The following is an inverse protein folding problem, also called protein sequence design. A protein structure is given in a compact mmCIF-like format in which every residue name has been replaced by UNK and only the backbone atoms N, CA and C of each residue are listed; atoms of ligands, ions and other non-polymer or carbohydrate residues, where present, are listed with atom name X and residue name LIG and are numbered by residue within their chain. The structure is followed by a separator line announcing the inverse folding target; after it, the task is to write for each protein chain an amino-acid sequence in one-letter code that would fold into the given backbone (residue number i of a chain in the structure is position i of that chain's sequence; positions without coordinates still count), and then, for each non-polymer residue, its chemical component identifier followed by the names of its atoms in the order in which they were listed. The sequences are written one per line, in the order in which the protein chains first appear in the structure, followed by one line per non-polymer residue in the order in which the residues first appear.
data_IF_907957959748
#
_entry.id   IF_907957959748
#
_cell.length_a   1.000
_cell.length_b   1.000
_cell.length_c   1.000
_cell.angle_alpha   90.00
_cell.angle_beta   90.00
_cell.angle_gamma   90.00
#
_symmetry.space_group_name_H-M   'P 1'
#
loop_
_entity.id
_entity.type
_entity.pdbx_description
1 polymer ?
#
# COMPACT_ATOMS: atom_id res chain seq x y z
N UNK A 1 12.64 6.84 20.45
CA UNK A 1 12.39 6.11 19.32
C UNK A 1 11.34 6.94 18.81
N UNK A 2 10.33 7.14 19.33
CA UNK A 2 9.27 7.83 19.06
C UNK A 2 9.11 9.17 18.49
N UNK A 3 9.77 9.91 19.55
CA UNK A 3 10.56 11.04 19.77
C UNK A 3 11.25 11.27 17.94
N UNK A 4 11.96 10.53 18.16
CA UNK A 4 13.26 11.19 17.01
C UNK A 4 12.76 10.75 15.69
N UNK A 5 11.61 9.21 15.33
CA UNK A 5 10.94 8.99 14.09
C UNK A 5 9.95 10.17 14.09
N UNK A 6 9.31 10.89 15.15
CA UNK A 6 9.04 12.35 14.57
C UNK A 6 9.59 13.44 14.16
N UNK A 7 10.51 13.68 14.92
CA UNK A 7 11.38 14.61 14.85
C UNK A 7 12.39 14.59 13.19
N UNK A 8 12.62 13.46 12.44
CA UNK A 8 13.13 13.10 11.06
C UNK A 8 11.84 13.25 9.97
N UNK A 9 10.75 12.53 10.66
CA UNK A 9 9.54 12.70 9.53
C UNK A 9 9.18 14.09 9.63
N UNK A 10 9.46 15.18 10.08
CA UNK A 10 9.12 16.55 10.17
C UNK A 10 10.17 17.25 9.40
N UNK A 11 11.23 17.20 9.40
CA UNK A 11 12.51 17.62 8.36
C UNK A 11 11.77 17.06 7.47
N UNK A 12 12.12 15.76 7.16
CA UNK A 12 11.75 15.22 5.75
C UNK A 12 10.93 16.18 4.90
N UNK A 13 9.48 16.38 5.69
CA UNK A 13 8.60 16.96 5.26
C UNK A 13 8.57 18.45 5.03
N UNK A 14 9.25 19.15 5.79
CA UNK A 14 9.87 20.63 5.68
C UNK A 14 10.61 20.41 4.46
N UNK A 15 11.63 19.41 3.83
CA UNK A 15 12.98 20.15 2.88
C UNK A 15 11.98 19.43 1.40
N UNK A 16 10.82 18.93 1.65
CA UNK A 16 9.63 18.69 0.37
C UNK A 16 8.79 19.23 0.20
N UNK A 17 8.65 20.76 1.71
CA UNK A 17 7.95 21.47 0.97
C UNK A 17 6.03 21.52 1.14
N UNK A 18 6.33 20.26 2.28
CA UNK A 18 4.65 19.86 2.54
C UNK A 18 4.44 20.35 4.09
N UNK A 19 3.27 20.73 4.08
CA UNK A 19 2.53 21.08 5.59
C UNK A 19 1.93 20.17 5.95
N UNK A 20 2.14 19.14 7.00
CA UNK A 20 1.36 18.34 7.67
C UNK A 20 1.49 18.63 8.69
N UNK A 21 0.15 17.47 9.42
CA UNK A 21 0.39 17.12 10.95
C UNK A 21 0.90 15.92 10.96
N UNK A 22 1.88 15.68 12.29
CA UNK A 22 2.79 14.39 12.16
C UNK A 22 2.16 13.87 13.60
N UNK A 23 1.75 12.62 13.67
CA UNK A 23 1.46 11.66 14.79
C UNK A 23 2.73 10.58 14.66
N UNK A 24 3.09 9.90 15.78
CA UNK A 24 3.80 8.73 15.68
C UNK A 24 3.41 7.75 16.80
N UNK A 25 2.93 6.53 16.75
CA UNK A 25 2.28 5.78 17.43
C UNK A 25 3.29 4.31 17.29
N UNK A 26 3.63 4.06 18.33
CA UNK A 26 3.71 2.57 18.80
C UNK A 26 3.53 1.16 19.28
N UNK A 27 3.32 0.22 18.17
CA UNK A 27 2.43 -0.41 18.41
C UNK A 27 3.56 -2.32 18.51
N UNK A 28 4.17 -2.55 19.36
CA UNK A 28 5.09 -3.78 19.92
C UNK A 28 6.32 -3.38 19.49
N UNK A 29 6.93 -4.09 18.34
CA UNK A 29 7.60 -3.56 17.93
C UNK A 29 7.88 -2.73 16.87
N UNK A 30 6.84 -2.43 16.24
CA UNK A 30 6.22 -1.14 14.76
C UNK A 30 6.31 -0.43 15.46
N UNK A 31 6.24 0.74 14.73
CA UNK A 31 5.57 2.28 14.81
C UNK A 31 4.88 2.68 13.73
N UNK A 32 4.15 3.52 13.88
CA UNK A 32 2.83 3.92 12.85
C UNK A 32 3.16 5.50 12.59
N UNK A 33 3.33 6.20 11.39
CA UNK A 33 3.86 7.46 11.54
C UNK A 33 2.51 8.04 10.75
N UNK A 34 1.78 8.58 11.59
CA UNK A 34 0.12 9.17 10.65
C UNK A 34 0.79 10.53 10.19
N UNK A 35 0.20 10.87 8.83
CA UNK A 35 0.94 12.24 8.24
C UNK A 35 -0.46 12.83 7.51
N UNK A 36 -1.14 13.92 8.23
CA UNK A 36 -2.02 14.35 7.54
C UNK A 36 -1.83 15.76 6.73
N UNK A 37 -1.56 16.33 5.41
CA UNK A 37 -1.06 17.13 5.08
C UNK A 37 -2.33 17.87 4.53
N UNK A 38 -2.32 18.90 4.73
CA UNK A 38 -2.70 20.20 4.75
C UNK A 38 -3.43 20.24 2.91
N UNK A 39 -2.68 20.29 2.09
CA UNK A 39 -3.01 19.70 0.99
C UNK A 39 -1.84 18.69 -0.04
N UNK A 40 -2.18 17.98 -1.06
CA UNK A 40 -1.31 17.61 -2.02
C UNK A 40 -1.13 16.41 -1.56
N UNK A 41 -1.78 15.52 -0.77
CA UNK A 41 -1.21 14.28 -0.54
C UNK A 41 -0.56 13.69 -1.62
N UNK A 42 -0.71 13.57 -2.74
CA UNK A 42 -0.74 12.88 -3.96
C UNK A 42 0.91 12.92 -3.97
N UNK A 43 1.28 13.63 -3.66
CA UNK A 43 2.69 13.98 -3.67
C UNK A 43 3.73 13.18 -2.77
N UNK A 44 3.02 12.69 -1.58
CA UNK A 44 3.57 12.22 -0.43
C UNK A 44 2.99 10.44 -0.71
N UNK A 45 2.07 10.77 -1.48
CA UNK A 45 1.91 8.95 -1.97
C UNK A 45 2.76 8.23 -3.19
N UNK A 46 2.49 9.24 -4.34
CA UNK A 46 3.41 9.11 -5.72
C UNK A 46 2.57 8.29 -6.68
N UNK A 47 2.70 7.80 -7.45
CA UNK A 47 2.04 6.49 -8.38
C UNK A 47 2.34 5.18 -7.56
N UNK A 48 0.98 4.42 -7.63
CA UNK A 48 0.78 3.20 -7.05
C UNK A 48 1.50 3.46 -5.27
N UNK A 49 1.55 4.45 -4.63
CA UNK A 49 2.36 4.67 -3.34
C UNK A 49 3.90 3.87 -3.15
N UNK A 50 4.54 4.45 -4.22
CA UNK A 50 5.93 4.01 -4.50
C UNK A 50 6.73 5.28 -3.40
N UNK A 51 6.18 6.89 -3.82
CA UNK A 51 6.60 7.50 -2.27
C UNK A 51 6.38 7.47 -1.29
N UNK A 52 5.19 6.89 -0.80
CA UNK A 52 4.71 6.52 0.63
C UNK A 52 6.27 5.27 1.22
N UNK A 53 6.57 4.34 -0.01
CA UNK A 53 7.14 3.42 0.12
C UNK A 53 8.35 3.90 0.08
N UNK A 54 9.08 4.59 -0.21
CA UNK A 54 9.92 5.27 -0.23
C UNK A 54 10.48 5.99 1.09
N UNK A 55 9.67 6.70 1.60
CA UNK A 55 9.69 7.63 3.05
C UNK A 55 9.66 6.57 4.47
N UNK A 56 8.75 5.47 4.17
CA UNK A 56 8.93 3.97 5.24
C UNK A 56 10.56 3.81 5.50
N UNK A 57 11.14 3.27 3.85
CA UNK A 57 12.38 2.71 3.74
C UNK A 57 13.10 4.08 4.42
N UNK A 58 13.10 5.07 4.15
CA UNK A 58 14.26 6.47 4.61
C UNK A 58 13.81 6.07 6.12
N UNK A 59 13.12 6.41 6.76
CA UNK A 59 12.76 6.73 7.95
C UNK A 59 13.28 5.24 8.76
N UNK A 60 13.06 4.45 8.23
CA UNK A 60 14.12 2.52 8.57
C UNK A 60 15.58 3.24 8.80
N UNK A 61 15.92 3.66 7.69
CA UNK A 61 17.68 3.60 7.53
C UNK A 61 17.65 4.82 8.03
N UNK A 62 17.16 5.72 8.45
CA UNK A 62 17.79 7.11 9.20
C UNK A 62 17.79 6.68 11.16
N UNK A 63 16.57 5.79 11.32
CA UNK A 63 16.81 5.11 12.70
C UNK A 63 18.03 4.30 12.72
N UNK A 64 17.95 3.24 11.69
CA UNK A 64 18.96 2.38 11.87
C UNK A 64 20.64 3.11 12.20
N UNK A 65 20.59 4.15 11.12
CA UNK A 65 21.99 5.40 10.98
C UNK A 65 22.25 5.47 12.68
N UNK A 66 21.48 5.82 13.37
CA UNK A 66 21.46 6.83 14.56
C UNK A 66 20.90 5.78 16.10
N UNK A 67 20.32 4.82 15.58
CA UNK A 67 20.45 3.79 17.01
C UNK A 67 20.57 2.45 16.65
N UNK A 68 21.43 2.19 15.48
CA UNK A 68 21.94 1.09 15.12
C UNK A 68 21.13 -0.22 15.56
N UNK A 69 19.74 -0.09 14.93
CA UNK A 69 18.80 -0.91 15.30
C UNK A 69 17.43 -0.85 13.97
N UNK A 70 16.78 -1.87 13.80
CA UNK A 70 16.14 -1.78 12.17
C UNK A 70 14.65 -1.82 13.35
N UNK A 71 13.95 -0.75 13.20
CA UNK A 71 12.78 -1.06 13.42
C UNK A 71 11.58 -0.96 12.17
N UNK A 72 10.80 -1.63 12.49
CA UNK A 72 9.58 -1.74 11.07
C UNK A 72 8.53 -0.49 11.82
N UNK A 73 8.67 0.68 10.48
CA UNK A 73 7.76 1.61 10.40
C UNK A 73 6.72 2.08 9.30
N UNK A 74 5.72 1.73 9.53
CA UNK A 74 4.29 2.24 8.37
C UNK A 74 4.44 3.58 8.36
N UNK A 75 3.82 3.73 7.53
CA UNK A 75 3.59 5.71 7.05
C UNK A 75 1.92 5.02 6.64
N UNK A 76 1.28 6.05 6.94
CA UNK A 76 0.18 6.58 6.45
C UNK A 76 -0.29 8.03 6.18
N UNK A 77 -0.77 7.70 4.86
CA UNK A 77 -1.08 9.44 4.38
C UNK A 77 -2.54 9.32 4.56
N UNK A 78 -3.03 10.33 5.15
CA UNK A 78 -4.94 10.71 4.91
C UNK A 78 -5.34 8.91 5.19
N UNK A 79 -6.18 9.13 4.78
CA UNK A 79 -7.23 7.82 4.09
C UNK A 79 -6.61 7.13 2.88
N UNK A 80 -5.26 7.23 2.67
CA UNK A 80 -5.05 6.30 1.35
C UNK A 80 -4.97 5.04 1.63
N UNK A 81 -4.74 4.60 2.74
CA UNK A 81 -4.76 2.78 2.81
C UNK A 81 -6.41 2.60 2.49
N UNK A 82 -7.06 3.38 2.87
CA UNK A 82 -8.40 2.76 3.31
C UNK A 82 -9.47 2.69 1.55
N UNK A 83 -8.65 4.23 0.90
CA UNK A 83 -9.46 4.40 -0.37
C UNK A 83 -8.74 3.06 -0.92
N UNK A 84 -7.48 3.15 -0.90
CA UNK A 84 -6.77 1.77 -1.73
C UNK A 84 -7.25 0.65 -1.45
N UNK A 85 -7.67 0.02 -0.19
CA UNK A 85 -8.17 -1.14 -0.20
C UNK A 85 -9.37 -1.30 -0.82
N UNK A 86 -10.64 -0.55 -0.32
CA UNK A 86 -11.72 0.13 -0.95
C UNK A 86 -11.74 -0.14 -3.00
N UNK A 87 -10.82 0.79 -3.58
CA UNK A 87 -10.69 0.35 -4.86
C UNK A 87 -10.25 -0.66 -5.07
N UNK A 88 -9.34 -1.68 -4.31
CA UNK A 88 -8.68 -3.11 -5.06
C UNK A 88 -9.95 -4.24 -4.44
N UNK A 89 -10.99 -3.72 -3.49
CA UNK A 89 -11.99 -4.50 -3.32
C UNK A 89 -12.88 -4.67 -4.28
N UNK A 90 -13.68 -3.26 -5.12
CA UNK A 90 -14.31 -2.76 -5.75
C UNK A 90 -13.17 -3.55 -7.39
N UNK A 91 -12.48 -3.23 -7.68
CA UNK A 91 -11.84 -3.95 -8.90
C UNK A 91 -12.22 -5.48 -8.60
N UNK A 92 -11.83 -6.32 -7.58
CA UNK A 92 -12.21 -7.26 -7.32
C UNK A 92 -13.52 -8.15 -7.54
N UNK A 93 -14.16 -7.25 -7.00
CA UNK A 93 -15.55 -7.80 -7.21
C UNK A 93 -16.11 -7.44 -8.98
N UNK A 94 -16.02 -6.49 -9.09
CA UNK A 94 -15.83 -6.29 -10.88
C UNK A 94 -15.91 -7.53 -11.23
N UNK A 95 -14.35 -7.64 -11.56
CA UNK A 95 -13.81 -8.83 -12.11
C UNK A 95 -14.66 -10.05 -12.09
N UNK A 96 -14.66 -10.10 -11.00
CA UNK A 96 -15.39 -11.79 -10.45
C UNK A 96 -16.87 -11.52 -10.90
N UNK A 97 -17.50 -10.58 -10.82
CA UNK A 97 -19.00 -10.84 -11.75
C UNK A 97 -18.50 -10.54 -13.13
N UNK A 98 -17.70 -10.04 -13.81
CA UNK A 98 -17.41 -10.11 -15.29
C UNK A 98 -17.72 -11.54 -15.51
N UNK A 99 -15.97 -12.43 -14.88
CA UNK A 99 -15.90 -13.26 -15.24
C UNK A 99 -17.37 -14.68 -15.10
N UNK A 100 -17.73 -14.51 -13.87
CA UNK A 100 -18.91 -14.89 -14.08
C UNK A 100 -19.72 -15.13 -14.91
N UNK A 101 -20.52 -14.07 -15.59
CA UNK A 101 -21.11 -13.65 -16.54
C UNK A 101 -20.75 -13.90 -18.15
N UNK A 102 -19.75 -13.33 -18.13
CA UNK A 102 -19.43 -13.85 -19.31
C UNK A 102 -18.59 -15.47 -19.71
N UNK A 103 -18.13 -16.49 -18.63
CA UNK A 103 -17.48 -17.36 -18.72
C UNK A 103 -16.16 -17.37 -18.64
N UNK A 104 -15.92 -16.20 -19.14
CA UNK A 104 -14.10 -15.95 -19.67
C UNK A 104 -12.98 -15.28 -18.15
N UNK A 105 -12.15 -15.72 -18.20
CA UNK A 105 -10.92 -14.99 -17.74
C UNK A 105 -10.71 -13.84 -17.73
N UNK A 106 -10.88 -12.84 -16.56
CA UNK A 106 -10.70 -11.33 -16.62
C UNK A 106 -8.95 -11.51 -15.88
N UNK A 107 -8.14 -10.34 -16.77
CA UNK A 107 -6.91 -10.00 -17.05
C UNK A 107 -6.45 -8.55 -15.91
N UNK A 108 -5.88 -8.47 -14.61
CA UNK A 108 -5.82 -7.36 -14.33
C UNK A 108 -4.13 -6.89 -14.33
N UNK A 109 -3.96 -6.33 -15.17
CA UNK A 109 -2.71 -5.49 -15.13
C UNK A 109 -1.89 -4.26 -14.07
N UNK A 110 -0.84 -4.41 -14.09
CA UNK A 110 -0.31 -3.09 -13.18
C UNK A 110 -0.70 -2.51 -12.13
N UNK A 111 -0.66 -4.28 -11.66
CA UNK A 111 -0.58 -4.52 -10.36
C UNK A 111 0.79 -4.94 -9.17
N UNK A 112 1.11 -4.13 -8.17
CA UNK A 112 1.87 -4.64 -7.26
C UNK A 112 1.94 -5.82 -7.18
N UNK A 113 3.13 -6.74 -6.10
CA UNK A 113 2.48 -8.16 -5.59
C UNK A 113 2.17 -7.76 -4.49
N UNK A 114 1.84 -6.62 -3.61
CA UNK A 114 0.83 -6.42 -2.44
C UNK A 114 -0.65 -6.50 -3.00
N UNK A 115 -0.47 -5.22 -3.90
CA UNK A 115 -1.98 -5.17 -4.69
C UNK A 115 -2.86 -6.67 -5.75
N UNK A 116 -2.22 -7.57 -6.01
CA UNK A 116 -2.09 -8.57 -6.26
C UNK A 116 -2.88 -9.29 -5.29
N UNK A 117 -2.19 -9.78 -4.21
CA UNK A 117 -2.33 -10.65 -2.91
C UNK A 117 -3.81 -9.88 -2.27
N UNK A 118 -3.69 -8.82 -2.05
CA UNK A 118 -4.83 -8.19 -1.36
C UNK A 118 -6.32 -8.54 -2.41
N UNK A 119 -6.19 -8.55 -3.74
CA UNK A 119 -7.36 -8.70 -4.41
C UNK A 119 -7.38 -10.26 -4.46
N UNK A 120 -6.76 -11.33 -4.63
CA UNK A 120 -6.37 -12.74 -4.27
C UNK A 120 -7.23 -13.53 -2.72
N UNK A 121 -6.90 -12.55 -2.24
CA UNK A 121 -7.05 -12.59 -0.47
C UNK A 121 -8.63 -12.40 -0.40
N UNK A 122 -9.35 -11.32 -1.30
CA UNK A 122 -10.42 -10.84 -0.98
C UNK A 122 -11.47 -11.73 -1.85
N UNK A 123 -11.20 -12.52 -2.91
CA UNK A 123 -11.24 -13.24 -3.51
C UNK A 123 -11.36 -14.97 -3.52
N UNK A 124 -10.49 -15.07 -2.77
CA UNK A 124 -10.42 -16.57 -1.87
C UNK A 124 -12.08 -16.93 -1.05
N UNK A 125 -12.75 -16.39 -0.72
CA UNK A 125 -13.90 -16.64 -0.02
C UNK A 125 -14.77 -16.69 -1.04
N UNK A 126 -14.86 -16.32 -2.35
CA UNK A 126 -16.23 -16.30 -3.46
C UNK A 126 -16.09 -17.51 -3.97
N UNK A 127 -16.65 -18.55 -4.23
CA UNK A 127 -16.87 -19.72 -4.28
C UNK A 127 -17.04 -20.06 -5.99
N UNK A 128 -17.05 -18.57 -6.45
CA UNK A 128 -17.45 -19.09 -8.07
C UNK A 128 -16.50 -18.69 -9.00
N UNK A 129 -15.09 -18.11 -8.15
CA UNK A 129 -14.47 -17.57 -9.07
C UNK A 129 -12.52 -18.10 -8.10
N UNK A 130 -12.08 -18.28 -9.06
CA UNK A 130 -10.60 -18.77 -8.47
C UNK A 130 -9.60 -17.55 -9.55
N UNK A 131 -8.33 -17.21 -8.05
CA UNK A 131 -7.55 -16.48 -8.69
C UNK A 131 -6.12 -17.21 -8.95
N UNK A 132 -5.21 -16.23 -9.87
CA UNK A 132 -3.86 -17.18 -10.10
C UNK A 132 -3.22 -15.69 -10.44
N UNK A 133 -1.87 -15.78 -10.49
CA UNK A 133 -0.75 -14.41 -10.80
C UNK A 133 0.23 -15.41 -12.03
N UNK A 134 0.12 -14.72 -13.05
CA UNK A 134 0.88 -15.34 -13.98
C UNK A 134 2.00 -14.13 -14.62
N UNK A 135 2.99 -14.63 -15.41
CA UNK A 135 4.36 -13.71 -15.41
C UNK A 135 5.04 -13.42 -14.51
N UNK A 136 6.43 -12.65 -15.21
CA UNK A 136 7.08 -12.37 -14.50
C UNK A 136 7.65 -10.93 -14.17
N UNK A 137 8.29 -10.77 -13.06
CA UNK A 137 8.79 -9.02 -12.56
C UNK A 137 7.51 -8.08 -13.28
N UNK A 138 8.01 -7.23 -13.50
CA UNK A 138 7.51 -5.87 -13.73
C UNK A 138 5.58 -6.72 -14.39
N UNK A 139 5.80 -6.99 -15.82
CA UNK A 139 4.79 -7.70 -16.16
C UNK A 139 3.97 -8.91 -15.67
N UNK A 140 3.95 -8.99 -14.44
CA UNK A 140 3.08 -10.14 -13.98
C UNK A 140 1.90 -9.43 -13.83
N UNK A 141 0.60 -10.47 -13.94
CA UNK A 141 -0.62 -9.81 -13.70
C UNK A 141 -1.14 -11.17 -13.24
N UNK A 142 -2.80 -10.78 -12.62
CA UNK A 142 -3.62 -11.54 -12.06
C UNK A 142 -4.88 -11.76 -13.18
N UNK A 143 -5.27 -13.20 -12.86
CA UNK A 143 -6.39 -13.56 -13.66
C UNK A 143 -7.27 -13.88 -12.81
N UNK A 144 -8.10 -13.49 -12.78
CA UNK A 144 -9.79 -13.58 -12.18
C UNK A 144 -10.26 -14.74 -13.22
N UNK A 145 -10.81 -15.90 -12.67
CA UNK A 145 -11.52 -16.87 -13.71
C UNK A 145 -12.77 -17.67 -13.52
N UNK A 146 -13.75 -17.64 -13.89
CA UNK A 146 -14.71 -18.23 -13.15
C UNK A 146 -14.53 -20.34 -12.67
N UNK A 147 -15.21 -20.50 -11.65
CA UNK A 147 -14.71 -21.86 -11.65
C UNK A 147 -15.98 -22.65 -12.31
N UNK A 148 -15.63 -24.14 -12.81
CA UNK A 148 -16.53 -24.41 -13.13
C UNK A 148 -17.16 -25.81 -12.53
#
# INVERSE_FOLDING_TARGET
MKEEIKKISEELLSLLGVEAEISVEESGEAFSVNIEPKDEAGLLIGKQGETLHAIEMFLAMAIKSSKDEWVRIAVNIGDYREKQEDYLNGLAEQSALKAIETGEPQYLYNLTPTQRRTIHMHLSENSKVETLSEGEGRERFLVVKPKK
#
